data_IF_920329655942
#
_entry.id   IF_920329655942
#
_cell.length_a   1.000
_cell.length_b   1.000
_cell.length_c   1.000
_cell.angle_alpha   90.00
_cell.angle_beta   90.00
_cell.angle_gamma   90.00
#
_symmetry.space_group_name_H-M   'P 1'
#
loop_
_entity.id
_entity.type
_entity.pdbx_description
1 polymer ?
#
# COMPACT_ATOMS: atom_id res chain seq x y z
N UNK A 1 35.70 -1.16 -3.98
CA UNK A 1 34.88 -1.71 -3.19
C UNK A 1 33.55 -1.20 -2.70
N UNK A 2 32.75 -1.91 -3.80
CA UNK A 2 31.12 -1.88 -3.12
C UNK A 2 30.94 -1.52 -1.71
N UNK A 3 30.38 -0.62 -1.19
CA UNK A 3 30.08 -0.39 0.35
C UNK A 3 29.04 -1.36 0.45
N UNK A 4 28.68 -1.88 1.86
CA UNK A 4 27.44 -2.81 2.39
C UNK A 4 26.29 -2.38 2.37
N UNK A 5 26.40 -0.91 2.34
CA UNK A 5 24.69 -0.36 1.97
C UNK A 5 24.41 -0.41 0.98
N UNK A 6 25.06 0.18 0.12
CA UNK A 6 25.04 -0.23 -1.48
C UNK A 6 24.44 -1.86 -1.75
N UNK A 7 25.13 -2.47 -1.57
CA UNK A 7 24.72 -3.54 -2.06
C UNK A 7 23.71 -4.08 -1.08
N UNK A 8 23.23 -3.93 0.10
CA UNK A 8 21.89 -4.37 0.48
C UNK A 8 20.95 -3.54 -0.26
N UNK A 9 20.89 -2.71 -0.48
CA UNK A 9 20.30 -1.31 -1.15
C UNK A 9 19.34 -2.31 -2.36
N UNK A 10 20.95 -2.28 -3.39
CA UNK A 10 20.42 -3.28 -4.59
C UNK A 10 19.95 -4.29 -4.31
N UNK A 11 20.16 -5.09 -3.69
CA UNK A 11 19.60 -6.41 -3.37
C UNK A 11 17.93 -6.11 -2.91
N UNK A 12 17.63 -5.38 -2.12
CA UNK A 12 16.57 -4.79 -1.75
C UNK A 12 15.38 -4.64 -3.02
N UNK A 13 15.82 -4.00 -3.82
CA UNK A 13 15.48 -3.43 -4.91
C UNK A 13 15.52 -4.38 -5.87
N UNK A 14 16.21 -5.51 -6.20
CA UNK A 14 16.05 -6.66 -6.69
C UNK A 14 14.77 -7.12 -6.48
N UNK A 15 14.86 -8.30 -5.48
CA UNK A 15 13.67 -8.93 -4.49
C UNK A 15 12.88 -8.42 -4.86
N UNK A 16 12.35 -6.57 -4.02
CA UNK A 16 11.38 -6.39 -4.34
C UNK A 16 10.49 -6.23 -6.06
N UNK A 17 11.39 -5.86 -6.84
CA UNK A 17 11.21 -5.78 -8.25
C UNK A 17 10.61 -6.65 -8.88
N UNK A 18 11.82 -8.33 -8.43
CA UNK A 18 11.25 -9.44 -9.06
C UNK A 18 10.16 -10.12 -8.51
N UNK A 19 9.64 -9.71 -6.83
CA UNK A 19 8.49 -10.09 -6.72
C UNK A 19 7.04 -9.62 -6.42
N UNK A 20 6.71 -8.21 -7.13
CA UNK A 20 6.00 -7.29 -7.86
C UNK A 20 5.69 -7.98 -9.27
N UNK A 21 6.59 -8.52 -10.15
CA UNK A 21 6.76 -9.26 -11.46
C UNK A 21 5.90 -10.48 -11.05
N UNK A 22 6.59 -11.22 -10.05
CA UNK A 22 6.21 -12.51 -10.22
C UNK A 22 4.43 -12.85 -9.43
N UNK A 23 3.97 -11.57 -8.76
CA UNK A 23 3.01 -11.48 -8.55
C UNK A 23 1.55 -10.83 -9.19
N UNK A 24 2.60 -9.88 -10.29
CA UNK A 24 1.74 -9.75 -11.76
C UNK A 24 1.23 -10.56 -12.40
N UNK A 25 2.32 -11.41 -13.01
CA UNK A 25 1.86 -12.96 -13.71
C UNK A 25 0.95 -13.72 -13.07
N UNK A 26 0.35 -14.19 -11.51
CA UNK A 26 0.07 -14.97 -10.68
C UNK A 26 -1.38 -14.52 -11.17
N UNK A 27 -1.99 -13.14 -10.86
CA UNK A 27 -3.25 -13.04 -11.49
C UNK A 27 -3.72 -12.68 -10.12
N UNK A 28 -3.18 -13.15 -8.54
CA UNK A 28 -3.77 -13.29 -7.34
C UNK A 28 -4.20 -12.12 -6.84
N UNK A 29 -3.86 -10.97 -6.78
CA UNK A 29 -3.60 -9.97 -6.87
C UNK A 29 -4.82 -9.20 -7.37
N UNK A 30 -5.70 -8.67 -6.64
CA UNK A 30 -7.20 -7.84 -7.21
C UNK A 30 -6.50 -6.57 -7.45
N UNK A 31 -6.87 -5.85 -8.18
CA UNK A 31 -6.60 -4.53 -8.63
C UNK A 31 -7.11 -3.46 -7.50
N UNK A 32 -8.55 -4.14 -7.33
CA UNK A 32 -9.10 -3.57 -6.74
C UNK A 32 -9.20 -3.98 -5.49
N UNK A 33 -9.29 -2.90 -3.68
CA UNK A 33 -9.51 -3.35 -2.40
C UNK A 33 -10.78 -2.93 -2.36
N UNK A 34 -11.79 -3.47 -1.45
CA UNK A 34 -12.60 -3.40 -0.47
C UNK A 34 -12.30 -2.41 0.85
N UNK A 35 -13.31 -1.50 1.16
CA UNK A 35 -13.11 -0.18 2.06
C UNK A 35 -12.86 -1.32 3.70
N UNK A 36 -13.73 -2.49 3.22
CA UNK A 36 -13.39 -3.47 4.31
C UNK A 36 -12.18 -3.74 4.20
N UNK A 37 -11.29 -4.62 3.46
CA UNK A 37 -10.22 -4.94 3.04
C UNK A 37 -9.03 -3.69 3.32
N UNK A 38 -8.89 -2.95 3.08
CA UNK A 38 -8.46 -1.65 3.67
C UNK A 38 -8.24 -1.33 4.89
N UNK A 39 -9.01 -1.78 5.41
CA UNK A 39 -9.06 -1.80 6.96
C UNK A 39 -8.33 -2.38 7.68
N UNK A 40 -8.69 -3.71 6.76
CA UNK A 40 -7.74 -4.85 7.45
C UNK A 40 -6.01 -4.75 7.65
N UNK A 41 -5.87 -4.40 6.62
CA UNK A 41 -4.91 -3.94 5.73
C UNK A 41 -3.95 -2.88 6.46
N UNK A 42 -4.43 -1.54 6.81
CA UNK A 42 -3.84 -0.50 7.59
C UNK A 42 -4.44 -0.09 8.43
N UNK A 43 -5.50 -0.51 8.83
CA UNK A 43 -6.21 -0.29 10.53
C UNK A 43 -7.03 1.09 9.80
N UNK A 44 -8.46 1.00 10.45
CA UNK A 44 -8.96 1.98 10.80
C UNK A 44 -8.77 3.54 10.79
N UNK A 45 -7.97 3.70 11.82
CA UNK A 45 -8.05 5.43 12.18
C UNK A 45 -6.98 5.73 10.93
N UNK A 46 -6.01 5.17 10.02
CA UNK A 46 -5.14 5.26 8.96
C UNK A 46 -6.07 5.76 8.42
N UNK A 47 -6.58 4.63 7.96
CA UNK A 47 -7.73 4.57 6.53
C UNK A 47 -8.96 5.95 6.68
N UNK A 48 -9.60 5.84 7.88
CA UNK A 48 -10.28 7.17 7.77
C UNK A 48 -9.57 8.17 7.95
N UNK A 49 -8.21 8.51 8.10
CA UNK A 49 -7.56 9.86 8.20
C UNK A 49 -7.41 10.22 6.72
N UNK A 50 -7.09 9.05 5.85
CA UNK A 50 -6.90 9.42 4.32
C UNK A 50 -7.93 9.57 3.67
N UNK A 51 -8.73 9.32 4.24
CA UNK A 51 -9.83 9.46 3.19
C UNK A 51 -10.34 11.36 3.93
N UNK A 52 -10.21 11.39 4.99
CA UNK A 52 -10.75 12.78 5.42
C UNK A 52 -9.68 13.52 5.00
N UNK A 53 -8.21 13.42 4.84
CA UNK A 53 -7.34 14.16 4.25
C UNK A 53 -7.47 14.41 2.31
N UNK A 54 -8.68 13.49 1.70
CA UNK A 54 -9.08 13.32 0.62
C UNK A 54 -7.57 12.85 -0.52
N UNK A 55 -7.03 12.09 0.29
CA UNK A 55 -5.51 11.58 -0.33
C UNK A 55 -6.64 10.18 -1.90
N UNK A 56 -7.75 9.44 -1.09
CA UNK A 56 -8.49 8.66 -1.99
C UNK A 56 -9.97 9.03 -1.64
N UNK A 57 -10.82 9.07 -2.62
CA UNK A 57 -12.29 8.99 -2.24
C UNK A 57 -13.14 8.05 -2.87
N UNK A 58 -13.43 7.26 -2.19
CA UNK A 58 -14.71 6.17 -2.68
C UNK A 58 -15.89 6.40 -3.55
N UNK A 59 -15.65 5.72 -4.62
CA UNK A 59 -16.63 6.45 -5.80
C UNK A 59 -17.66 5.70 -5.46
N UNK A 60 -18.82 7.16 -5.22
CA UNK A 60 -19.90 6.58 -5.22
C UNK A 60 -20.94 6.84 -6.18
N UNK A 61 -21.70 5.89 -6.36
CA UNK A 61 -22.80 6.15 -7.68
C UNK A 61 -22.91 5.14 -8.87
N UNK A 62 -23.59 4.34 -9.27
CA UNK A 62 -23.99 3.81 -10.26
C UNK A 62 -24.72 2.37 -10.16
N UNK A 63 -25.93 1.98 -10.96
CA UNK A 63 -27.01 1.15 -10.11
C UNK A 63 -27.00 -0.37 -10.75
N UNK A 64 -25.79 -0.33 -10.47
CA UNK A 64 -25.65 -1.95 -10.81
C UNK A 64 -24.39 -2.48 -10.06
N UNK A 65 -24.31 -3.17 -9.17
CA UNK A 65 -23.62 -3.89 -8.26
C UNK A 65 -22.44 -3.21 -7.86
N UNK A 66 -22.28 -2.34 -6.72
CA UNK A 66 -21.16 -1.70 -5.62
C UNK A 66 -20.13 -2.60 -5.96
N UNK A 67 -19.29 -2.22 -6.27
CA UNK A 67 -18.02 -2.37 -5.81
C UNK A 67 -17.09 -1.03 -6.00
N UNK A 68 -17.47 -0.53 -4.51
CA UNK A 68 -16.62 1.05 -4.45
C UNK A 68 -15.31 0.72 -3.78
N UNK A 69 -14.32 0.55 -5.13
CA UNK A 69 -13.08 -0.24 -4.98
C UNK A 69 -11.94 1.40 -4.59
N UNK A 70 -11.16 0.50 -3.92
CA UNK A 70 -10.22 1.51 -4.03
C UNK A 70 -9.01 0.57 -5.21
N UNK A 71 -8.22 1.68 -6.05
CA UNK A 71 -7.55 1.29 -6.47
C UNK A 71 -6.20 0.82 -5.56
N UNK A 72 -5.41 -0.59 -5.75
CA UNK A 72 -4.43 -1.11 -4.57
C UNK A 72 -3.09 -0.22 -4.76
N UNK A 73 -2.58 -0.19 -6.16
CA UNK A 73 -1.65 0.78 -5.95
C UNK A 73 -1.47 1.84 -5.28
N UNK A 74 -2.05 2.45 -6.10
CA UNK A 74 -2.55 4.07 -4.86
C UNK A 74 -2.61 4.36 -3.20
N UNK A 75 -3.40 2.68 -3.19
CA UNK A 75 -3.56 2.70 -1.78
C UNK A 75 -1.87 2.21 -0.84
N UNK A 76 -1.48 1.45 -1.67
CA UNK A 76 -0.41 1.24 -1.07
C UNK A 76 0.66 1.95 -1.05
N UNK A 77 0.80 2.82 -2.15
CA UNK A 77 1.41 4.44 -2.37
C UNK A 77 1.60 5.39 -1.35
N UNK A 78 0.59 6.03 -1.26
CA UNK A 78 -0.41 6.21 0.04
C UNK A 78 0.13 6.18 1.57
N UNK A 79 0.02 4.54 1.73
CA UNK A 79 0.46 3.68 2.99
C UNK A 79 2.29 4.10 3.26
N UNK A 80 2.90 3.74 1.98
CA UNK A 80 4.26 3.95 1.78
C UNK A 80 4.51 5.50 1.95
N UNK A 81 3.86 6.35 1.31
CA UNK A 81 4.41 7.78 1.90
C UNK A 81 4.00 8.10 3.40
N UNK A 82 2.75 7.52 3.85
CA UNK A 82 2.39 8.24 5.01
C UNK A 82 2.88 7.67 6.17
N UNK A 83 3.70 6.51 6.15
CA UNK A 83 4.25 5.70 7.06
C UNK A 83 6.16 6.20 7.48
N UNK A 84 6.08 7.35 7.21
CA UNK A 84 7.80 7.97 7.14
C UNK A 84 7.76 8.41 8.96
N UNK A 85 6.72 7.87 9.99
CA UNK A 85 6.72 8.35 10.92
C UNK A 85 6.96 7.07 11.93
N UNK A 86 6.86 5.38 11.15
CA UNK A 86 6.36 4.79 12.35
C UNK A 86 6.84 3.50 12.19
N UNK A 87 8.37 3.79 11.53
CA UNK A 87 9.70 2.81 11.75
C UNK A 87 10.85 2.61 12.56
N UNK A 88 9.93 3.95 13.52
CA UNK A 88 10.93 4.08 14.67
C UNK A 88 10.23 2.94 16.11
N UNK A 89 11.38 1.99 16.50
CA UNK A 89 10.68 0.42 17.94
C UNK A 89 10.28 1.64 18.73
N UNK A 90 9.10 1.51 19.35
CA UNK A 90 8.66 2.13 20.59
C UNK A 90 9.70 2.42 21.50
N UNK A 91 10.80 2.21 21.77
CA UNK A 91 11.61 2.60 22.80
C UNK A 91 12.50 3.88 22.36
N UNK A 92 12.38 4.33 21.40
CA UNK A 92 12.80 5.52 20.79
C UNK A 92 12.07 6.99 20.99
N UNK A 93 10.99 6.52 21.92
CA UNK A 93 9.99 7.71 22.25
C UNK A 93 9.74 8.38 23.45
#
# INVERSE_FOLDING_TARGET
>A
MMKQAELTRIFLESVTGGTAKALSETSIQTAIVSKAEAYRLYGRSQVDRWISEGLFKPLKGQIYISKSGIDREKLEAIAAASNRGTYLPVSDR
#
